data_IF_125538400707
#
_entry.id   IF_125538400707
#
_cell.length_a   1.000
_cell.length_b   1.000
_cell.length_c   1.000
_cell.angle_alpha   90.00
_cell.angle_beta   90.00
_cell.angle_gamma   90.00
#
_symmetry.space_group_name_H-M   'P 1'
#
loop_
_entity.id
_entity.type
_entity.pdbx_description
1 polymer ?
#
# COMPACT_ATOMS: atom_id res chain seq x y z
N UNK A 1 -19.22 0.93 4.95
CA UNK A 1 -18.00 1.13 4.09
C UNK A 1 -16.71 1.40 5.48
N UNK A 2 -15.61 0.51 5.76
CA UNK A 2 -14.27 1.01 6.89
C UNK A 2 -13.59 1.40 5.67
N UNK A 3 -13.44 2.54 6.21
CA UNK A 3 -11.95 3.18 5.55
C UNK A 3 -10.72 3.35 6.66
N UNK A 4 -9.63 2.84 6.24
CA UNK A 4 -8.21 3.25 6.92
C UNK A 4 -7.47 3.82 5.86
N UNK A 5 -7.03 4.90 6.88
CA UNK A 5 -5.80 6.16 5.90
C UNK A 5 -4.84 5.49 6.72
N UNK A 6 -3.50 5.80 6.10
CA UNK A 6 -1.84 5.54 6.46
C UNK A 6 -0.96 6.35 5.65
N UNK A 7 -0.56 7.59 6.02
CA UNK A 7 0.08 7.91 5.67
C UNK A 7 1.74 7.77 5.51
N UNK A 8 2.00 7.94 4.42
CA UNK A 8 3.95 7.54 3.89
C UNK A 8 4.57 8.85 3.32
N UNK A 9 5.79 9.27 3.57
CA UNK A 9 6.88 9.95 3.16
C UNK A 9 7.59 9.26 1.78
N UNK A 10 7.51 9.63 0.47
CA UNK A 10 8.63 9.71 0.03
C UNK A 10 9.87 9.67 0.32
N UNK A 11 10.93 9.21 0.43
CA UNK A 11 12.08 9.00 0.55
C UNK A 11 12.83 9.87 -0.26
N UNK A 12 13.88 11.31 0.86
CA UNK A 12 13.95 12.77 0.35
C UNK A 12 15.95 11.68 -0.71
N UNK A 13 15.84 10.84 -0.49
CA UNK A 13 17.01 10.33 -2.06
C UNK A 13 16.29 9.45 -2.99
N UNK A 14 14.83 9.69 -2.91
CA UNK A 14 14.09 8.76 -3.88
C UNK A 14 14.30 9.90 -5.41
N UNK A 15 14.81 9.43 -6.55
CA UNK A 15 14.78 10.17 -7.43
C UNK A 15 14.14 10.51 -8.57
N UNK A 16 14.01 10.83 -9.59
CA UNK A 16 12.59 11.38 -10.59
C UNK A 16 12.98 9.98 -11.41
N UNK A 17 11.35 9.44 -11.70
CA UNK A 17 11.38 8.50 -12.26
C UNK A 17 11.67 7.15 -11.14
N UNK A 18 12.57 7.36 -9.77
CA UNK A 18 11.68 5.66 -9.11
C UNK A 18 10.51 5.38 -8.79
N UNK A 19 10.41 4.35 -8.43
CA UNK A 19 9.00 3.74 -8.20
C UNK A 19 8.67 3.01 -6.95
N UNK A 20 7.67 3.50 -5.78
CA UNK A 20 7.53 3.41 -4.95
C UNK A 20 6.25 2.03 -4.81
N UNK A 21 6.37 0.65 -4.33
CA UNK A 21 5.42 -0.40 -4.35
C UNK A 21 5.08 -0.22 -2.93
N UNK A 22 3.76 0.39 -2.90
CA UNK A 22 2.72 -0.04 -1.33
C UNK A 22 2.01 -1.11 -1.93
N UNK A 23 2.31 -2.12 -0.80
CA UNK A 23 1.23 -3.44 -0.98
C UNK A 23 0.70 -3.46 0.33
N UNK A 24 -0.77 -3.57 0.31
CA UNK A 24 -1.77 -3.29 1.23
C UNK A 24 -2.22 -4.83 1.50
N UNK A 25 -2.17 -5.33 2.28
CA UNK A 25 -2.81 -6.65 3.06
C UNK A 25 -3.59 -6.68 3.70
N UNK A 26 -5.07 -7.00 3.38
CA UNK A 26 -6.40 -7.11 4.60
C UNK A 26 -6.63 -8.39 4.63
N UNK A 27 -7.22 -8.99 5.85
CA UNK A 27 -7.78 -10.10 6.69
C UNK A 27 -8.99 -10.12 7.03
N UNK A 28 -9.87 -10.79 6.99
CA UNK A 28 -11.25 -10.69 7.42
C UNK A 28 -11.12 -11.71 8.87
N UNK A 29 -11.90 -11.84 9.45
CA UNK A 29 -11.99 -12.82 10.65
C UNK A 29 -12.80 -14.12 10.71
N UNK A 30 -13.11 -14.55 9.25
CA UNK A 30 -14.25 -15.56 9.40
C UNK A 30 -13.76 -16.60 9.51
N UNK A 31 -14.08 -17.67 10.02
CA UNK A 31 -13.76 -19.32 10.17
C UNK A 31 -13.18 -19.93 9.51
N UNK A 32 -12.94 -19.51 7.85
CA UNK A 32 -12.09 -19.60 6.97
C UNK A 32 -11.31 -18.21 6.74
N UNK A 33 -10.12 -18.10 7.23
CA UNK A 33 -9.93 -16.39 6.90
C UNK A 33 -9.32 -16.10 5.54
N UNK A 34 -9.76 -15.40 5.07
CA UNK A 34 -9.90 -14.46 3.28
C UNK A 34 -8.42 -13.26 3.58
N UNK A 35 -7.61 -13.44 2.30
CA UNK A 35 -6.20 -12.21 2.18
C UNK A 35 -6.92 -11.51 0.90
N UNK A 36 -6.99 -10.26 0.81
CA UNK A 36 -7.34 -9.29 -0.56
C UNK A 36 -5.70 -8.50 -0.27
N UNK A 37 -4.66 -8.48 -1.44
CA UNK A 37 -3.96 -7.73 -1.28
C UNK A 37 -4.07 -6.58 -2.67
N UNK A 38 -3.44 -5.64 -1.98
CA UNK A 38 -3.69 -4.14 -3.28
C UNK A 38 -2.64 -3.69 -3.38
N UNK A 39 -1.72 -3.60 -4.35
CA UNK A 39 -0.64 -2.82 -4.41
C UNK A 39 -0.75 -1.26 -5.32
N UNK A 40 -0.41 -0.34 -4.88
CA UNK A 40 -0.38 1.01 -5.11
C UNK A 40 1.02 1.26 -5.82
N UNK A 41 1.52 1.61 -6.92
CA UNK A 41 2.70 2.18 -7.40
C UNK A 41 2.64 3.67 -7.29
N UNK A 42 3.35 4.19 -6.90
CA UNK A 42 4.11 5.69 -7.17
C UNK A 42 5.27 5.81 -7.97
N UNK A 43 5.09 6.96 -8.75
CA UNK A 43 6.50 7.27 -9.78
C UNK A 43 6.19 8.60 -8.81
N UNK A 44 7.88 8.59 -8.45
CA UNK A 44 8.18 9.73 -8.37
C UNK A 44 8.72 10.89 -9.75
N UNK A 45 8.92 11.97 -8.85
CA UNK A 45 8.21 13.35 -10.33
C UNK A 45 9.35 14.48 -9.86
#
# INVERSE_FOLDING_TARGET
MVSFTKNYEVPKDAENGDTIHVVVEVQDNGKHQLKHCQRVIITVK
#
